data_IF_558752478286
#
_entry.id   IF_558752478286
#
_cell.length_a   1.000
_cell.length_b   1.000
_cell.length_c   1.000
_cell.angle_alpha   90.00
_cell.angle_beta   90.00
_cell.angle_gamma   90.00
#
_symmetry.space_group_name_H-M   'P 1'
#
loop_
_entity.id
_entity.type
_entity.pdbx_description
1 polymer ?
#
# COMPACT_ATOMS: atom_id res chain seq x y z
N UNK A 1 2.75 29.92 -9.52
CA UNK A 1 3.09 29.08 -10.61
C UNK A 1 3.98 28.11 -9.83
N UNK A 2 3.71 26.76 -10.83
CA UNK A 2 4.05 25.44 -10.43
C UNK A 2 3.73 24.67 -9.59
N UNK A 3 2.68 24.17 -9.94
CA UNK A 3 2.05 22.47 -9.61
C UNK A 3 2.80 21.44 -10.30
N UNK A 4 4.33 21.61 -9.79
CA UNK A 4 5.04 19.92 -9.99
C UNK A 4 4.86 19.20 -10.23
N UNK A 5 3.92 18.27 -10.93
CA UNK A 5 3.35 17.15 -11.12
C UNK A 5 4.23 15.85 -11.34
N UNK A 6 4.86 15.66 -9.75
CA UNK A 6 5.47 14.56 -9.62
C UNK A 6 4.61 13.12 -10.29
N UNK A 7 5.80 13.10 -11.47
CA UNK A 7 4.87 11.77 -12.23
C UNK A 7 5.30 10.49 -11.53
N UNK A 8 4.53 10.25 -10.37
CA UNK A 8 4.28 8.83 -9.81
C UNK A 8 4.58 8.02 -11.09
N UNK A 9 5.49 6.86 -10.89
CA UNK A 9 5.97 6.11 -11.85
C UNK A 9 5.20 4.94 -11.06
N UNK A 10 4.21 4.56 -11.92
CA UNK A 10 3.38 3.43 -11.76
C UNK A 10 3.96 1.87 -11.97
N UNK A 11 4.98 2.08 -12.54
CA UNK A 11 5.51 0.72 -13.02
C UNK A 11 6.82 0.23 -11.62
N UNK A 12 7.29 0.72 -11.06
CA UNK A 12 8.09 0.75 -9.58
C UNK A 12 6.64 0.01 -8.96
N UNK A 13 6.94 -1.48 -7.88
CA UNK A 13 6.32 -1.67 -7.00
C UNK A 13 7.26 -1.92 -6.03
N UNK A 14 6.74 -2.17 -4.60
CA UNK A 14 7.38 -2.31 -3.56
C UNK A 14 6.59 -3.30 -2.42
N UNK A 15 7.47 -3.78 -1.81
CA UNK A 15 7.11 -4.56 -1.16
C UNK A 15 7.99 -3.90 0.70
N UNK A 16 7.14 -4.07 1.38
CA UNK A 16 7.85 -3.82 2.91
C UNK A 16 7.27 -4.86 3.83
N UNK A 17 8.61 -5.83 4.18
CA UNK A 17 7.73 -6.96 5.00
C UNK A 17 7.65 -6.05 6.37
N UNK A 18 6.23 -6.78 7.38
CA UNK A 18 5.72 -6.23 8.62
C UNK A 18 6.23 -7.58 9.37
N UNK A 19 5.53 -8.80 9.09
CA UNK A 19 5.79 -9.82 10.26
C UNK A 19 5.82 -10.96 9.29
N UNK A 20 7.06 -11.41 10.06
CA UNK A 20 7.06 -13.38 9.69
C UNK A 20 6.43 -13.86 10.96
N UNK A 21 5.07 -14.22 10.78
CA UNK A 21 4.05 -15.51 11.63
C UNK A 21 4.69 -16.36 11.58
N UNK A 22 4.56 -17.19 13.12
CA UNK A 22 5.22 -18.84 13.44
C UNK A 22 3.81 -19.21 12.81
N UNK A 23 2.68 -19.26 12.27
CA UNK A 23 1.68 -20.30 11.36
C UNK A 23 2.55 -19.70 9.84
N UNK A 24 3.46 -19.28 9.42
CA UNK A 24 4.00 -19.88 7.90
C UNK A 24 3.37 -18.83 6.91
N UNK A 25 2.56 -17.73 7.59
CA UNK A 25 2.20 -16.28 7.35
C UNK A 25 3.00 -15.76 7.40
N UNK A 26 3.03 -14.87 5.98
CA UNK A 26 3.62 -13.76 5.90
C UNK A 26 2.79 -12.28 5.61
N UNK A 27 3.30 -11.23 6.53
CA UNK A 27 2.39 -9.68 6.50
C UNK A 27 3.66 -8.90 5.57
N UNK A 28 2.86 -8.40 5.11
CA UNK A 28 3.43 -7.41 3.91
C UNK A 28 2.73 -6.24 3.38
N UNK A 29 3.48 -5.29 3.67
CA UNK A 29 2.67 -3.91 2.63
C UNK A 29 3.35 -4.27 1.19
N UNK A 30 1.98 -3.86 0.16
CA UNK A 30 2.92 -3.51 -1.18
C UNK A 30 2.11 -2.28 -1.68
N UNK A 31 3.07 -1.71 -1.98
CA UNK A 31 2.55 -0.23 -2.94
C UNK A 31 2.81 0.06 -4.39
N UNK A 32 2.19 0.70 -5.29
CA UNK A 32 2.20 0.96 -6.54
C UNK A 32 2.72 2.16 -6.64
N UNK A 33 3.86 2.46 -7.87
CA UNK A 33 4.73 3.94 -7.76
C UNK A 33 4.95 4.99 -6.50
N UNK A 34 4.38 4.98 -5.18
CA UNK A 34 4.02 5.01 -4.25
C UNK A 34 4.60 4.30 -2.99
N UNK A 35 5.82 4.32 -2.57
CA UNK A 35 5.82 3.76 -1.31
C UNK A 35 4.72 4.14 0.10
N UNK A 36 4.27 5.15 -0.06
CA UNK A 36 3.48 5.62 1.21
C UNK A 36 1.92 5.34 0.76
N UNK A 37 1.95 5.15 -0.08
CA UNK A 37 0.27 4.19 -0.85
C UNK A 37 0.73 2.78 -0.74
N UNK A 38 -0.31 2.22 0.12
CA UNK A 38 0.36 0.67 0.04
C UNK A 38 -1.83 -0.24 0.29
N UNK A 39 -1.08 -1.27 -0.02
CA UNK A 39 -2.69 -2.30 0.54
C UNK A 39 -1.17 -3.22 1.86
N UNK A 40 -2.14 -3.66 2.58
CA UNK A 40 -1.58 -4.84 3.75
C UNK A 40 -2.10 -5.89 3.49
N UNK A 41 -1.02 -6.93 2.81
CA UNK A 41 -1.01 -8.39 2.35
C UNK A 41 -0.72 -9.59 3.57
N UNK A 42 -1.48 -10.58 2.99
CA UNK A 42 -0.93 -11.63 4.37
C UNK A 42 -1.39 -13.09 3.27
N UNK A 43 0.24 -13.97 3.32
CA UNK A 43 -0.10 -14.79 2.59
C UNK A 43 0.87 -15.40 2.78
N UNK A 44 0.74 -17.06 2.96
CA UNK A 44 1.75 -17.85 2.97
C UNK A 44 3.47 -17.68 2.30
N UNK A 45 4.34 -17.91 3.12
CA UNK A 45 5.51 -17.73 3.04
C UNK A 45 6.09 -17.84 1.37
N UNK A 46 5.32 -19.07 0.87
CA UNK A 46 6.34 -19.87 -0.52
C UNK A 46 5.03 -18.49 -1.70
N UNK A 47 4.37 -18.36 -1.24
CA UNK A 47 3.41 -17.40 -2.02
C UNK A 47 3.36 -15.78 -2.42
N UNK A 48 4.52 -15.72 -1.38
CA UNK A 48 5.00 -14.28 -0.94
C UNK A 48 6.10 -14.12 -1.56
N UNK A 49 7.20 -15.30 -2.15
CA UNK A 49 8.30 -15.31 -2.26
C UNK A 49 7.95 -15.27 -3.95
N UNK A 50 6.57 -16.45 -4.18
CA UNK A 50 6.41 -16.09 -5.58
C UNK A 50 5.61 -14.69 -6.50
N UNK A 51 4.90 -13.76 -5.15
CA UNK A 51 4.42 -12.94 -5.51
C UNK A 51 5.44 -11.78 -5.96
N UNK A 52 6.75 -11.46 -4.93
CA UNK A 52 7.77 -10.78 -4.94
C UNK A 52 8.48 -10.68 -6.24
N UNK A 53 8.48 -12.14 -6.69
CA UNK A 53 9.26 -12.36 -8.08
C UNK A 53 8.27 -12.16 -9.54
N UNK A 54 7.28 -12.47 -9.57
CA UNK A 54 6.25 -11.87 -10.57
C UNK A 54 5.84 -10.74 -10.80
N UNK A 55 5.77 -9.55 -9.57
CA UNK A 55 5.99 -8.46 -9.92
C UNK A 55 6.61 -7.64 -9.99
N UNK A 56 7.99 -8.50 -9.59
CA UNK A 56 9.31 -7.71 -9.73
C UNK A 56 9.62 -6.55 -8.90
N UNK A 57 9.34 -7.09 -7.76
CA UNK A 57 9.00 -5.76 -6.41
C UNK A 57 10.48 -5.68 -6.22
N UNK A 58 10.50 -3.97 -5.54
CA UNK A 58 11.87 -3.64 -4.56
C UNK A 58 11.31 -3.60 -3.47
N UNK A 59 12.09 -4.86 -2.75
CA UNK A 59 11.86 -4.80 -1.03
C UNK A 59 12.64 -3.15 -0.44
N UNK A 60 11.53 -3.02 0.22
CA UNK A 60 11.92 -1.78 1.21
C UNK A 60 12.58 -2.35 2.99
N UNK A 61 13.10 -1.48 3.56
CA UNK A 61 13.83 -2.54 4.77
C UNK A 61 13.60 -1.11 5.73
N UNK A 62 13.61 -1.78 6.89
CA UNK A 62 12.92 -0.82 8.38
C UNK A 62 11.20 -1.52 8.20
N UNK A 63 11.03 -0.85 9.44
CA UNK A 63 9.55 -0.33 9.97
C UNK A 63 9.16 0.98 9.79
N UNK A 64 8.21 1.51 9.10
CA UNK A 64 7.67 2.65 9.05
C UNK A 64 7.30 2.89 10.51
N UNK A 65 7.81 4.63 10.31
CA UNK A 65 7.08 5.23 11.89
C UNK A 65 5.84 5.60 11.28
N UNK A 66 4.90 4.84 12.51
CA UNK A 66 3.19 5.31 12.48
C UNK A 66 3.08 6.97 12.34
N UNK A 67 3.47 7.39 11.27
CA UNK A 67 3.02 8.68 10.99
C UNK A 67 1.14 8.89 11.42
N UNK A 68 0.25 8.91 12.82
CA UNK A 68 -0.31 9.14 13.11
C UNK A 68 -1.64 9.81 12.12
N UNK A 69 -2.17 9.44 11.07
CA UNK A 69 -2.67 10.07 10.06
C UNK A 69 -4.09 9.56 10.77
N UNK A 70 -4.18 10.90 11.32
CA UNK A 70 -5.87 12.01 11.81
C UNK A 70 -6.78 11.67 10.80
N UNK A 71 -7.54 10.80 10.59
CA UNK A 71 -8.11 10.06 9.49
C UNK A 71 -9.40 11.37 9.85
N UNK A 72 -9.22 12.83 9.64
CA UNK A 72 -10.54 13.91 9.76
C UNK A 72 -11.08 13.56 8.56
N UNK A 73 -10.88 12.69 7.49
CA UNK A 73 -11.72 12.53 5.87
C UNK A 73 -12.95 11.46 6.13
N UNK A 74 -13.96 12.40 6.76
CA UNK A 74 -14.92 11.56 6.50
C UNK A 74 -15.83 12.18 5.62
N UNK A 75 -15.40 12.81 4.13
CA UNK A 75 -15.86 12.71 3.14
C UNK A 75 -16.74 11.24 2.29
N UNK A 76 -17.90 11.30 3.08
CA UNK A 76 -19.01 10.13 2.55
C UNK A 76 -19.21 10.49 1.25
N UNK A 77 -19.15 9.77 0.35
CA UNK A 77 -19.43 9.42 -1.30
C UNK A 77 -20.52 8.73 -1.48
N UNK A 78 -21.19 9.06 0.21
CA UNK A 78 -22.80 8.62 0.52
C UNK A 78 -23.76 9.46 0.11
N UNK A 79 -23.34 10.75 0.48
CA UNK A 79 -24.22 12.03 0.57
C UNK A 79 -24.61 13.05 -0.78
N UNK A 80 -23.96 12.16 -2.16
CA UNK A 80 -24.12 13.07 -3.31
C UNK A 80 -25.79 12.77 -4.22
N UNK A 81 -26.36 11.83 -3.53
CA UNK A 81 -27.72 11.84 -4.25
C UNK A 81 -28.88 11.28 -3.84
N UNK A 82 -29.10 12.32 -2.86
CA UNK A 82 -30.68 12.29 -1.71
C UNK A 82 -30.69 13.96 -2.40
N UNK A 83 -30.47 14.57 -3.33
CA UNK A 83 -31.16 15.72 -4.07
C UNK A 83 -32.28 15.36 -4.91
N UNK A 84 -33.36 15.69 -5.03
CA UNK A 84 -34.61 15.70 -6.36
C UNK A 84 -35.02 14.25 -6.25
N UNK A 85 -35.57 13.52 -6.59
CA UNK A 85 -37.50 13.95 -6.84
C UNK A 85 -38.14 13.43 -6.35
#
# INVERSE_FOLDING_TARGET
MSQEKTTMDLSRKFVRLVERREDGLVEFEFSIGDPELYAEMLLPADAYEDFCRINAVTVLEGEREEVEQDSGLGWSLHEANTRRY
#
